data_IF_268876066873
#
_entry.id   IF_268876066873
#
_cell.length_a   1.000
_cell.length_b   1.000
_cell.length_c   1.000
_cell.angle_alpha   90.00
_cell.angle_beta   90.00
_cell.angle_gamma   90.00
#
_symmetry.space_group_name_H-M   'P 1'
#
loop_
_entity.id
_entity.type
_entity.pdbx_description
1 polymer ?
#
# COMPACT_ATOMS: atom_id res chain seq x y z
N UNK A 1 32.90 5.65 13.27
CA UNK A 1 31.25 5.69 12.40
C UNK A 1 30.73 6.95 13.18
N UNK A 2 30.83 7.82 12.37
CA UNK A 2 30.20 9.15 12.43
C UNK A 2 28.70 8.85 12.54
N UNK A 3 27.88 9.54 13.90
CA UNK A 3 26.77 9.28 13.75
C UNK A 3 25.58 9.45 12.98
N UNK A 4 25.79 10.62 11.85
CA UNK A 4 24.91 10.34 10.59
C UNK A 4 25.20 9.15 10.15
N UNK A 5 26.20 7.86 9.66
CA UNK A 5 25.94 6.92 8.76
C UNK A 5 25.03 6.23 9.75
N UNK A 6 24.73 5.82 10.53
CA UNK A 6 24.18 4.94 11.57
C UNK A 6 22.92 5.72 11.52
N UNK A 7 22.49 6.51 11.66
CA UNK A 7 21.06 6.84 11.97
C UNK A 7 20.37 7.01 10.25
N UNK A 8 21.60 7.60 9.10
CA UNK A 8 20.93 8.41 7.84
C UNK A 8 21.38 6.64 7.16
N UNK A 9 22.32 5.86 6.69
CA UNK A 9 22.88 5.30 5.94
C UNK A 9 22.54 3.94 6.13
N UNK A 10 22.67 3.53 7.27
CA UNK A 10 22.82 1.83 7.88
C UNK A 10 21.41 1.61 8.25
N UNK A 11 20.69 0.53 8.08
CA UNK A 11 19.21 -0.13 8.12
C UNK A 11 19.10 -0.16 9.72
N UNK A 12 18.18 0.89 10.08
CA UNK A 12 17.73 0.25 11.70
C UNK A 12 17.66 -0.84 11.61
N UNK A 13 17.53 -1.65 12.93
CA UNK A 13 17.13 -3.15 13.34
C UNK A 13 15.69 -2.84 13.29
N UNK A 14 15.22 -4.19 12.94
CA UNK A 14 13.62 -4.25 12.23
C UNK A 14 12.98 -4.28 13.55
N UNK A 15 13.26 -4.22 14.95
CA UNK A 15 11.91 -3.86 16.19
C UNK A 15 11.89 -2.71 16.08
N UNK A 16 12.78 -1.28 15.69
CA UNK A 16 12.82 -0.06 15.77
C UNK A 16 12.15 0.43 14.71
N UNK A 17 12.08 -0.16 13.38
CA UNK A 17 10.87 -0.09 12.25
C UNK A 17 9.39 -0.18 12.87
N UNK A 18 9.06 -1.53 13.62
CA UNK A 18 8.25 -2.22 13.80
C UNK A 18 7.46 -0.94 15.01
N UNK A 19 8.15 -0.58 16.20
CA UNK A 19 7.93 0.38 16.96
C UNK A 19 7.17 1.81 16.13
N UNK A 20 7.98 2.07 15.24
CA UNK A 20 7.50 3.39 14.96
C UNK A 20 6.30 3.31 13.61
N UNK A 21 6.29 2.29 13.01
CA UNK A 21 5.22 1.92 12.20
C UNK A 21 4.21 1.44 13.58
N UNK A 22 4.55 0.86 14.29
CA UNK A 22 2.91 0.87 15.33
C UNK A 22 2.59 2.17 16.00
N UNK A 23 3.37 3.04 16.59
CA UNK A 23 3.32 4.53 17.49
C UNK A 23 2.62 5.42 15.82
N UNK A 24 2.86 5.44 14.38
CA UNK A 24 2.52 6.28 13.81
C UNK A 24 0.88 5.47 13.17
N UNK A 25 0.61 3.96 12.99
CA UNK A 25 -0.79 3.77 13.01
C UNK A 25 -1.66 4.16 14.02
N UNK A 26 -1.24 3.80 15.75
CA UNK A 26 -1.94 4.93 16.47
C UNK A 26 -2.31 5.76 16.61
N UNK A 27 -1.51 6.86 16.10
CA UNK A 27 -1.57 7.95 15.90
C UNK A 27 -2.55 8.35 14.49
N UNK A 28 -2.20 7.69 13.46
CA UNK A 28 -3.04 7.81 12.46
C UNK A 28 -4.74 7.22 13.12
N UNK A 29 -4.90 6.24 13.63
CA UNK A 29 -6.18 6.16 14.49
C UNK A 29 -7.10 7.22 15.13
N UNK A 30 -5.98 8.02 16.13
CA UNK A 30 -6.54 9.08 16.68
C UNK A 30 -6.62 9.80 16.17
N UNK A 31 -5.86 10.02 14.55
CA UNK A 31 -6.44 11.21 14.31
C UNK A 31 -7.97 11.47 12.67
N UNK A 32 -7.66 10.20 12.30
CA UNK A 32 -8.79 9.70 11.44
C UNK A 32 -9.68 8.83 11.58
N UNK A 33 -9.17 8.65 12.61
CA UNK A 33 -10.65 7.73 13.46
C UNK A 33 -10.68 5.99 12.64
N UNK A 34 -9.23 5.55 11.91
CA UNK A 34 -9.65 4.40 10.99
C UNK A 34 -8.04 4.07 10.85
N UNK A 35 -7.85 3.04 10.83
CA UNK A 35 -6.44 2.17 10.31
C UNK A 35 -5.56 2.65 9.33
N UNK A 36 -4.14 3.03 9.26
CA UNK A 36 -3.86 2.54 8.11
C UNK A 36 -4.15 2.27 6.92
N UNK A 37 -4.53 2.80 5.66
CA UNK A 37 -5.09 1.95 4.54
C UNK A 37 -4.45 2.71 2.88
N UNK A 38 -3.93 1.79 2.57
CA UNK A 38 -3.25 2.30 1.36
C UNK A 38 -4.02 2.36 -0.03
N UNK A 39 -4.74 0.87 -0.23
CA UNK A 39 -5.59 0.21 -1.42
C UNK A 39 -7.12 1.55 -1.24
N UNK A 40 -7.23 1.61 -0.48
CA UNK A 40 -8.41 2.79 -0.57
C UNK A 40 -8.26 4.25 -1.51
N UNK A 41 -6.92 4.36 -0.86
CA UNK A 41 -6.76 5.94 -2.33
C UNK A 41 -6.09 5.51 -3.64
N UNK A 42 -5.93 4.09 -3.77
CA UNK A 42 -5.66 3.79 -5.45
C UNK A 42 -7.00 3.47 -5.74
N UNK A 43 -7.88 3.07 -5.39
CA UNK A 43 -8.94 3.26 -5.59
C UNK A 43 -9.84 4.26 -6.13
N UNK A 44 -9.60 5.52 -4.97
CA UNK A 44 -10.35 6.48 -5.07
C UNK A 44 -9.30 7.07 -6.32
N UNK A 45 -8.22 7.08 -6.54
CA UNK A 45 -7.47 7.95 -8.35
C UNK A 45 -7.80 6.90 -8.84
N UNK A 46 -8.11 5.54 -9.47
CA UNK A 46 -8.78 4.80 -10.45
C UNK A 46 -10.49 5.06 -10.82
N UNK A 47 -11.23 5.64 -9.55
CA UNK A 47 -12.65 6.02 -10.04
C UNK A 47 -12.66 7.17 -10.01
N UNK A 48 -11.52 8.30 -9.92
CA UNK A 48 -11.26 10.01 -10.47
C UNK A 48 -11.45 9.29 -12.04
N UNK A 49 -10.38 8.68 -11.92
CA UNK A 49 -9.70 8.86 -13.26
C UNK A 49 -10.69 8.49 -14.47
N UNK A 50 -11.65 7.94 -13.76
CA UNK A 50 -12.84 6.99 -14.76
C UNK A 50 -13.95 7.86 -15.06
N UNK A 51 -14.51 8.63 -13.84
CA UNK A 51 -14.86 9.87 -13.96
C UNK A 51 -14.49 11.00 -15.07
N UNK A 52 -13.38 11.54 -15.29
CA UNK A 52 -12.76 12.06 -15.73
C UNK A 52 -13.06 11.96 -17.74
N UNK A 53 -13.18 10.38 -17.83
CA UNK A 53 -12.82 10.17 -18.82
C UNK A 53 -14.75 9.59 -19.57
N UNK A 54 -15.66 10.40 -18.17
CA UNK A 54 -17.12 10.25 -18.80
C UNK A 54 -17.94 9.12 -18.00
N UNK A 55 -17.47 8.19 -17.25
CA UNK A 55 -17.92 7.22 -16.86
C UNK A 55 -18.55 7.54 -15.20
N UNK A 56 -19.29 6.74 -14.78
CA UNK A 56 -20.00 7.10 -13.86
C UNK A 56 -19.72 5.69 -12.43
N UNK A 57 -18.44 5.80 -12.17
CA UNK A 57 -18.44 5.08 -10.97
C UNK A 57 -19.23 4.85 -10.07
N UNK A 58 -19.50 5.93 -9.29
CA UNK A 58 -20.01 5.89 -8.12
C UNK A 58 -21.79 5.12 -8.29
N UNK A 59 -22.48 4.92 -9.04
CA UNK A 59 -23.32 4.13 -9.57
C UNK A 59 -23.07 2.24 -9.95
N UNK A 60 -21.93 2.23 -9.60
CA UNK A 60 -21.64 0.69 -9.56
C UNK A 60 -21.59 -0.32 -7.85
N UNK A 61 -22.58 -0.65 -8.11
CA UNK A 61 -22.48 -2.25 -6.82
C UNK A 61 -21.63 -2.00 -6.15
N UNK A 62 -20.02 -1.92 -5.68
CA UNK A 62 -19.11 -1.69 -5.45
C UNK A 62 -19.07 -0.83 -4.39
N UNK A 63 -18.95 0.59 -5.27
CA UNK A 63 -19.36 1.75 -4.82
C UNK A 63 -20.53 2.00 -3.83
N UNK A 64 -21.24 1.98 -4.40
CA UNK A 64 -22.43 1.90 -3.75
C UNK A 64 -23.10 1.66 -2.05
N UNK A 65 -22.66 0.16 -2.10
CA UNK A 65 -22.79 -0.93 -1.15
C UNK A 65 -21.46 -0.65 -0.34
N UNK A 66 -20.48 -0.40 -0.75
CA UNK A 66 -19.31 -0.29 0.50
C UNK A 66 -19.11 0.88 1.00
N UNK A 67 -19.44 2.18 0.05
CA UNK A 67 -19.17 3.73 0.23
C UNK A 67 -17.69 3.98 0.11
N UNK A 68 -17.14 3.07 -0.61
CA UNK A 68 -15.55 2.96 -0.85
C UNK A 68 -14.78 3.81 -1.69
N UNK A 69 -15.63 4.79 -2.26
CA UNK A 69 -15.31 6.03 -3.96
C UNK A 69 -16.28 6.76 -3.66
N UNK A 70 -15.51 7.91 -4.02
CA UNK A 70 -16.30 9.28 -4.76
C UNK A 70 -17.69 9.64 -3.81
N UNK A 71 -17.37 10.48 -2.77
CA UNK A 71 -18.72 11.21 -2.48
C UNK A 71 -18.59 12.02 -3.43
N UNK A 72 -20.13 12.55 -4.27
CA UNK A 72 -19.68 13.37 -5.34
C UNK A 72 -19.23 15.07 -4.95
N UNK A 73 -18.26 15.30 -5.19
CA UNK A 73 -17.72 16.86 -5.00
C UNK A 73 -16.97 16.72 -4.15
N UNK A 74 -15.79 15.50 -3.73
CA UNK A 74 -14.66 15.50 -3.13
C UNK A 74 -13.51 15.99 -4.04
N UNK A 75 -12.51 16.82 -3.62
CA UNK A 75 -11.59 17.34 -4.22
C UNK A 75 -10.38 16.07 -3.97
N UNK A 76 -9.53 15.82 -5.37
CA UNK A 76 -8.72 14.81 -5.04
C UNK A 76 -7.86 14.73 -3.65
N UNK A 77 -7.75 15.80 -3.35
CA UNK A 77 -7.03 16.03 -2.12
C UNK A 77 -7.46 16.15 -0.88
N UNK A 78 -8.90 16.05 -0.67
CA UNK A 78 -9.77 16.53 -0.06
C UNK A 78 -9.69 14.91 0.94
N UNK A 79 -9.61 13.69 0.39
CA UNK A 79 -9.48 12.45 0.74
C UNK A 79 -8.39 11.86 1.50
N UNK A 80 -8.76 11.53 2.95
CA UNK A 80 -7.49 11.38 3.44
C UNK A 80 -6.38 10.01 2.93
N UNK A 81 -6.62 9.05 2.34
CA UNK A 81 -6.17 7.84 2.21
C UNK A 81 -5.45 8.61 0.67
N UNK A 82 -5.53 9.80 0.00
CA UNK A 82 -4.81 9.99 -1.23
C UNK A 82 -3.55 10.74 -0.30
N UNK A 83 -3.67 11.68 0.89
CA UNK A 83 -2.84 12.60 1.13
C UNK A 83 -2.16 11.76 1.83
N UNK A 84 -2.54 10.42 3.09
CA UNK A 84 -1.43 9.55 3.22
C UNK A 84 -0.50 8.73 1.92
N UNK A 85 -1.36 8.59 0.92
CA UNK A 85 -0.22 7.85 -0.29
C UNK A 85 0.91 8.99 -0.54
N UNK A 86 0.11 10.32 -0.99
CA UNK A 86 0.97 11.22 -1.08
C UNK A 86 2.43 11.23 -0.47
N UNK A 87 1.88 10.49 0.78
CA UNK A 87 2.92 11.53 1.89
C UNK A 87 4.10 10.35 2.05
N UNK A 88 3.61 8.79 1.93
CA UNK A 88 4.40 7.55 1.57
C UNK A 88 4.91 7.39 0.81
N UNK A 89 4.82 8.42 -0.56
CA UNK A 89 5.80 8.50 -2.02
C UNK A 89 6.94 9.72 -1.76
N UNK A 90 6.14 10.45 -1.01
CA UNK A 90 7.07 11.86 -0.73
C UNK A 90 8.07 11.13 0.03
N UNK A 91 7.99 11.06 1.74
CA UNK A 91 8.72 10.53 2.54
C UNK A 91 9.63 9.13 2.16
N UNK A 92 8.99 8.28 1.13
CA UNK A 92 9.71 7.49 1.04
C UNK A 92 11.49 8.10 -0.17
N UNK A 93 10.80 8.67 -0.76
CA UNK A 93 12.04 9.61 -1.26
C UNK A 93 12.41 10.18 -1.12
N UNK A 94 12.50 11.38 -0.25
CA UNK A 94 13.04 12.02 0.83
C UNK A 94 13.86 11.33 1.80
N UNK A 95 14.09 10.24 2.22
CA UNK A 95 14.43 8.84 3.12
C UNK A 95 15.69 8.42 2.26
N UNK A 96 15.25 8.05 0.41
CA UNK A 96 16.07 7.55 -0.16
C UNK A 96 17.18 8.68 -0.61
N UNK A 97 16.72 9.90 -0.70
CA UNK A 97 18.13 10.80 -1.34
C UNK A 97 18.75 11.51 0.19
N UNK A 98 18.52 11.37 1.50
CA UNK A 98 18.95 11.83 2.13
C UNK A 98 20.30 10.44 2.85
N UNK A 99 19.86 9.54 2.25
CA UNK A 99 20.62 8.02 2.59
C UNK A 99 21.54 7.95 1.46
N UNK A 100 21.22 8.75 0.21
CA UNK A 100 21.69 8.46 -1.13
C UNK A 100 21.91 7.40 -1.83
N UNK A 101 20.60 6.94 -1.34
CA UNK A 101 20.57 5.41 -1.95
C UNK A 101 19.97 5.19 -3.46
N UNK A 102 19.24 6.65 -4.05
CA UNK A 102 18.59 6.75 -4.75
C UNK A 102 18.97 6.61 -6.12
N UNK A 103 18.54 5.49 -6.80
CA UNK A 103 19.11 4.70 -7.66
C UNK A 103 18.09 4.77 -8.87
N UNK A 104 18.28 5.55 -10.23
CA UNK A 104 17.43 5.50 -10.98
C UNK A 104 17.93 4.04 -11.83
N UNK A 105 16.81 3.07 -11.63
CA UNK A 105 16.73 1.36 -12.23
C UNK A 105 15.94 1.56 -13.48
N UNK A 106 16.18 0.93 -14.67
CA UNK A 106 15.50 0.82 -15.85
C UNK A 106 14.97 -0.70 -15.98
N UNK A 107 14.11 -0.63 -16.44
CA UNK A 107 13.74 -1.88 -16.56
C UNK A 107 14.31 -2.76 -17.40
N UNK A 108 15.14 -3.70 -17.36
CA UNK A 108 15.75 -4.67 -18.32
C UNK A 108 15.53 -5.45 -19.14
N UNK A 109 14.02 -5.91 -18.22
CA UNK A 109 13.14 -6.99 -19.63
C UNK A 109 11.87 -7.05 -19.86
N UNK A 110 11.27 -6.62 -20.85
CA UNK A 110 9.99 -6.63 -21.30
C UNK A 110 9.34 -7.91 -20.70
N UNK A 111 9.99 -8.87 -20.46
CA UNK A 111 9.19 -9.95 -19.72
C UNK A 111 9.16 -9.59 -17.97
N UNK A 112 10.60 -8.64 -17.26
CA UNK A 112 10.02 -8.26 -16.60
C UNK A 112 8.34 -6.83 -15.80
N UNK A 113 8.40 -6.27 -17.00
CA UNK A 113 7.55 -5.26 -17.11
C UNK A 113 6.05 -6.15 -16.93
N UNK A 114 5.74 -6.96 -18.08
CA UNK A 114 4.53 -7.89 -18.25
C UNK A 114 4.35 -8.40 -16.31
N UNK A 115 5.40 -9.76 -15.89
CA UNK A 115 5.18 -9.89 -14.74
C UNK A 115 4.53 -8.52 -13.69
N UNK A 116 5.07 -7.53 -13.95
CA UNK A 116 4.75 -6.51 -12.85
C UNK A 116 3.67 -5.93 -12.86
N UNK A 117 3.11 -5.90 -14.30
CA UNK A 117 1.59 -5.91 -14.67
C UNK A 117 0.71 -6.46 -13.94
N UNK A 118 0.97 -8.14 -14.62
CA UNK A 118 0.19 -8.84 -14.10
C UNK A 118 0.27 -9.07 -12.34
N UNK A 119 1.26 -8.96 -12.04
CA UNK A 119 1.36 -8.91 -10.48
C UNK A 119 0.13 -7.79 -10.13
N UNK A 120 0.72 -6.66 -10.44
CA UNK A 120 -0.16 -5.58 -9.89
C UNK A 120 -1.78 -5.36 -9.98
N UNK A 121 -2.54 -6.03 -11.13
CA UNK A 121 -3.53 -6.56 -11.58
C UNK A 121 -3.98 -7.71 -10.16
N UNK A 122 -3.44 -8.79 -10.34
CA UNK A 122 -3.61 -9.60 -9.10
C UNK A 122 -3.84 -9.37 -7.36
N UNK A 123 -2.78 -8.61 -7.43
CA UNK A 123 -2.52 -7.94 -5.91
C UNK A 123 -4.02 -6.96 -5.75
N UNK A 124 -4.49 -5.73 -6.90
CA UNK A 124 -5.55 -4.66 -6.98
C UNK A 124 -6.80 -5.92 -6.41
N UNK A 125 -6.93 -7.36 -7.56
CA UNK A 125 -8.08 -7.63 -7.42
C UNK A 125 -8.11 -8.82 -6.42
N UNK A 126 -7.25 -9.17 -5.38
CA UNK A 126 -7.26 -9.66 -3.99
C UNK A 126 -7.38 -9.08 -2.95
N UNK A 127 -7.08 -7.38 -3.13
CA UNK A 127 -7.44 -6.52 -2.29
C UNK A 127 -8.45 -6.20 -2.03
N UNK A 128 -9.56 -5.95 -3.63
CA UNK A 128 -11.35 -5.82 -3.14
C UNK A 128 -11.95 -7.01 -2.98
N UNK A 129 -11.15 -8.49 -2.83
CA UNK A 129 -11.95 -9.21 -2.18
C UNK A 129 -11.43 -9.71 -0.55
N UNK A 130 -10.80 -9.54 -0.50
CA UNK A 130 -10.28 -9.46 1.04
C UNK A 130 -10.27 -8.53 2.09
N UNK A 131 -10.67 -7.27 1.07
CA UNK A 131 -10.99 -6.25 1.58
C UNK A 131 -9.90 -5.12 2.46
N UNK A 132 -8.94 -5.13 2.33
CA UNK A 132 -7.78 -4.53 2.70
C UNK A 132 -6.16 -5.34 1.88
N UNK A 133 -5.38 -4.49 2.61
CA UNK A 133 -3.41 -5.01 2.29
C UNK A 133 -2.96 -5.50 3.24
N UNK A 134 -2.07 -5.66 3.20
CA UNK A 134 -0.76 -6.02 4.26
C UNK A 134 -0.77 -4.97 5.20
N UNK A 135 -0.76 -3.42 5.20
CA UNK A 135 -0.47 -2.59 6.29
C UNK A 135 -1.79 -2.44 7.53
N UNK A 136 -3.58 -2.74 6.36
CA UNK A 136 -4.66 -2.46 6.88
C UNK A 136 -4.84 -4.12 7.80
N UNK A 137 -4.72 -5.35 6.52
CA UNK A 137 -5.90 -6.28 6.95
C UNK A 137 -4.60 -7.48 7.82
N UNK A 138 -3.45 -7.04 7.72
CA UNK A 138 -2.40 -7.86 8.51
C UNK A 138 -1.96 -6.87 9.70
N UNK A 139 -0.95 -6.18 9.07
CA UNK A 139 -0.69 -5.31 10.66
C UNK A 139 -1.31 -4.35 11.35
N UNK A 140 -2.62 -3.68 10.78
CA UNK A 140 -3.67 -3.21 12.01
C UNK A 140 -4.82 -4.10 12.55
N UNK A 141 -4.93 -5.28 11.73
CA UNK A 141 -6.25 -6.03 12.42
C UNK A 141 -5.44 -7.07 13.49
N UNK A 142 -4.21 -7.44 13.24
CA UNK A 142 -4.16 -8.55 14.04
C UNK A 142 -3.91 -8.13 15.54
N UNK A 143 -3.30 -7.11 15.89
CA UNK A 143 -2.81 -6.30 17.29
C UNK A 143 -4.41 -6.14 17.71
N UNK A 144 -5.56 -5.62 16.78
CA UNK A 144 -7.02 -5.84 17.06
C UNK A 144 -7.78 -7.09 17.45
N UNK A 145 -7.03 -7.99 17.77
CA UNK A 145 -7.45 -9.31 17.61
C UNK A 145 -8.51 -9.84 17.06
N UNK A 146 -8.52 -9.43 15.43
CA UNK A 146 -9.58 -9.62 14.37
C UNK A 146 -8.79 -11.07 13.89
N UNK A 147 -10.08 -11.87 14.42
CA UNK A 147 -9.76 -13.43 12.74
C UNK A 147 -9.50 -13.10 11.28
N UNK A 148 -10.09 -12.58 10.72
CA UNK A 148 -9.95 -11.50 9.62
C UNK A 148 -8.75 -11.49 9.46
N UNK A 149 -7.67 -10.81 10.06
CA UNK A 149 -6.31 -10.54 9.66
C UNK A 149 -5.26 -12.16 10.24
N UNK A 150 -5.93 -12.75 10.95
CA UNK A 150 -5.47 -13.66 11.38
C UNK A 150 -5.21 -14.89 10.27
N UNK A 151 -6.31 -15.16 9.17
CA UNK A 151 -7.08 -15.45 8.22
C UNK A 151 -6.17 -15.25 7.24
N UNK A 152 -6.19 -13.82 7.00
CA UNK A 152 -5.30 -12.95 5.83
C UNK A 152 -4.22 -12.94 5.89
N UNK A 153 -3.12 -13.40 7.31
CA UNK A 153 -1.97 -13.44 7.27
C UNK A 153 -1.56 -15.08 6.74
N UNK A 154 -2.44 -16.23 7.19
CA UNK A 154 -2.06 -17.41 6.51
C UNK A 154 -1.97 -17.38 4.98
N UNK A 155 -3.04 -16.69 4.46
CA UNK A 155 -2.99 -16.91 3.06
C UNK A 155 -1.96 -15.92 1.95
N UNK A 156 -1.87 -15.05 2.76
CA UNK A 156 -0.50 -14.01 1.95
C UNK A 156 0.46 -14.60 2.42
N UNK A 157 1.20 -15.20 3.37
CA UNK A 157 2.54 -15.94 3.44
C UNK A 157 2.75 -17.31 2.63
N UNK A 158 1.11 -17.95 2.10
CA UNK A 158 1.39 -19.25 1.11
C UNK A 158 1.46 -18.25 0.20
N UNK A 159 0.62 -17.10 -0.97
CA UNK A 159 0.62 -16.02 -1.62
C UNK A 159 2.02 -15.97 -2.18
N UNK A 160 2.63 -15.17 -1.12
CA UNK A 160 4.05 -14.47 -1.04
C UNK A 160 4.92 -15.64 -1.39
N UNK A 161 5.13 -16.88 -0.93
CA UNK A 161 6.06 -17.89 -0.98
C UNK A 161 5.66 -18.57 -1.99
N UNK A 162 4.91 -19.00 -2.62
CA UNK A 162 4.43 -19.33 -4.38
C UNK A 162 5.31 -18.21 -5.13
N UNK A 163 4.22 -16.56 -4.94
CA UNK A 163 4.86 -15.43 -5.81
C UNK A 163 6.52 -15.45 -5.50
N UNK A 164 7.12 -15.42 -4.81
CA UNK A 164 8.76 -15.68 -4.73
C UNK A 164 9.03 -16.97 -5.63
N UNK A 165 8.81 -17.95 -5.60
CA UNK A 165 9.28 -19.28 -6.06
C UNK A 165 9.05 -19.20 -7.53
N UNK A 166 7.83 -18.46 -8.45
CA UNK A 166 7.57 -17.68 -9.52
C UNK A 166 8.17 -16.87 -9.98
N UNK A 167 8.67 -15.78 -9.22
CA UNK A 167 9.82 -14.63 -9.35
C UNK A 167 11.44 -15.51 -9.97
N UNK A 168 11.34 -16.01 -8.37
CA UNK A 168 13.00 -17.13 -9.05
C UNK A 168 13.19 -18.17 -10.55
N UNK A 169 11.88 -18.61 -10.32
CA UNK A 169 12.52 -19.26 -11.65
C UNK A 169 11.87 -19.02 -13.25
N UNK A 170 11.32 -17.63 -12.82
CA UNK A 170 10.90 -17.36 -14.26
C UNK A 170 11.57 -15.74 -14.69
N UNK A 171 12.01 -14.70 -14.02
CA UNK A 171 11.96 -13.42 -14.32
C UNK A 171 13.73 -13.59 -13.60
N UNK A 172 14.25 -13.66 -12.56
CA UNK A 172 15.37 -14.07 -12.45
C UNK A 172 16.28 -15.36 -12.95
#
# INVERSE_FOLDING_TARGET
MRVYDKVVKDPWPYWIGGILLALLNICLLIVTGSTWRVSGGFLYWGAWGLEKIGFTPANWYYFSVYQNGVEEGQTFLNNPNTVLNIAVIVGALIAALWASEFKWKKIKNVKQLCFALIGGIVMGYGTILSFGCNISAYFSAIPSFSLHGWVFAAFMFVGSWIGSKVLIRYIL
#
